data_IF_648999017876
#
_entry.id   IF_648999017876
#
_cell.length_a   1.000
_cell.length_b   1.000
_cell.length_c   1.000
_cell.angle_alpha   90.00
_cell.angle_beta   90.00
_cell.angle_gamma   90.00
#
_symmetry.space_group_name_H-M   'P 1'
#
loop_
_entity.id
_entity.type
_entity.pdbx_description
1 polymer ?
#
# COMPACT_ATOMS: atom_id res chain seq x y z
N UNK A 1 12.09 -12.88 -10.34
CA UNK A 1 11.26 -12.09 -9.37
C UNK A 1 11.28 -10.79 -9.68
N UNK A 2 10.14 -10.21 -10.64
CA UNK A 2 10.50 -8.51 -10.60
C UNK A 2 9.74 -8.21 -9.07
N UNK A 3 10.11 -8.18 -7.98
CA UNK A 3 9.25 -7.54 -7.12
C UNK A 3 9.65 -5.86 -7.27
N UNK A 4 10.26 -5.09 -7.67
CA UNK A 4 10.22 -4.02 -8.22
C UNK A 4 8.48 -3.64 -8.87
N UNK A 5 8.61 -4.28 -10.25
CA UNK A 5 7.20 -4.25 -10.72
C UNK A 5 6.30 -4.75 -9.88
N UNK A 6 5.25 -5.64 -9.02
CA UNK A 6 5.09 -6.11 -8.01
C UNK A 6 4.95 -5.04 -7.62
N UNK A 7 5.76 -4.29 -6.25
CA UNK A 7 5.64 -3.12 -5.53
C UNK A 7 5.35 -1.95 -6.14
N UNK A 8 5.62 -1.62 -7.53
CA UNK A 8 4.98 -0.40 -8.49
C UNK A 8 3.43 -0.67 -8.80
N UNK A 9 3.08 -2.00 -9.32
CA UNK A 9 1.80 -2.22 -9.48
C UNK A 9 1.13 -2.15 -8.28
N UNK A 10 1.20 -2.56 -7.16
CA UNK A 10 0.36 -2.27 -5.92
C UNK A 10 0.10 -0.69 -5.46
N UNK A 11 1.36 -0.13 -5.79
CA UNK A 11 1.13 1.30 -5.66
C UNK A 11 0.10 1.98 -6.48
N UNK A 12 0.26 1.69 -7.53
CA UNK A 12 -0.72 2.53 -8.59
C UNK A 12 -2.11 1.78 -8.55
N UNK A 13 -2.72 0.74 -8.23
CA UNK A 13 -3.56 0.36 -7.13
C UNK A 13 -4.19 1.08 -6.48
N UNK A 14 -3.44 1.01 -5.34
CA UNK A 14 -3.90 2.12 -4.12
C UNK A 14 -3.95 3.11 -4.35
N UNK A 15 -2.89 3.98 -4.81
CA UNK A 15 -3.11 5.18 -5.63
C UNK A 15 -4.44 5.50 -6.48
N UNK A 16 -5.00 4.86 -7.00
CA UNK A 16 -6.10 4.68 -8.10
C UNK A 16 -7.65 3.95 -6.89
N UNK A 17 -7.33 3.70 -5.92
CA UNK A 17 -8.49 2.84 -4.57
C UNK A 17 -8.16 3.81 -3.30
N UNK A 18 -8.62 5.33 -2.99
CA UNK A 18 -8.66 5.73 -1.47
C UNK A 18 -8.90 4.42 -1.05
N UNK A 19 -9.80 3.58 -1.02
CA UNK A 19 -10.26 2.88 0.55
C UNK A 19 -9.42 1.76 0.64
N UNK A 20 -8.81 1.18 -0.35
CA UNK A 20 -7.86 0.23 -0.22
C UNK A 20 -6.45 0.36 0.10
N UNK A 21 -6.22 2.10 -0.14
CA UNK A 21 -4.54 2.72 0.70
C UNK A 21 -5.39 2.20 2.04
N UNK A 22 -6.13 3.13 2.51
CA UNK A 22 -6.95 3.02 4.40
C UNK A 22 -6.57 1.55 4.62
N UNK A 23 -6.73 0.68 4.02
CA UNK A 23 -7.03 -0.59 4.53
C UNK A 23 -5.15 -1.30 4.62
N UNK A 24 -5.24 -0.75 3.59
CA UNK A 24 -3.14 -0.31 3.63
C UNK A 24 -2.55 -0.04 4.90
N UNK A 25 -2.77 1.14 5.11
CA UNK A 25 -2.13 2.20 6.00
C UNK A 25 -2.94 1.02 7.52
N UNK A 26 -4.05 0.79 7.57
CA UNK A 26 -4.41 0.05 8.63
C UNK A 26 -3.66 -1.53 8.69
N UNK A 27 -3.70 -2.23 7.87
CA UNK A 27 -3.32 -3.57 8.23
C UNK A 27 -2.77 -3.82 6.42
N UNK A 28 -1.35 -3.60 5.98
CA UNK A 28 -0.96 -3.82 5.35
C UNK A 28 -0.20 -5.41 4.63
N UNK A 29 -0.56 -5.94 5.36
CA UNK A 29 -0.20 -7.54 5.20
C UNK A 29 -1.84 -8.38 4.48
N UNK A 30 -2.38 -8.09 5.37
CA UNK A 30 -4.40 -8.12 4.62
C UNK A 30 -4.14 -7.85 3.29
N UNK A 31 -4.32 -6.61 3.67
CA UNK A 31 -4.42 -5.43 1.83
C UNK A 31 -3.80 -6.02 1.28
N UNK A 32 -2.21 -6.68 1.31
CA UNK A 32 -1.37 -7.54 0.05
C UNK A 32 -2.02 -9.15 -0.25
N UNK A 33 -2.44 -9.66 0.82
CA UNK A 33 -2.44 -11.04 0.49
C UNK A 33 -4.37 -10.92 -0.40
N UNK A 34 -4.84 -9.66 0.02
CA UNK A 34 -6.58 -9.45 -0.17
C UNK A 34 -6.59 -8.97 -1.73
N UNK A 35 -5.60 -8.14 -2.21
CA UNK A 35 -4.99 -7.43 -3.23
C UNK A 35 -4.31 -8.46 -4.24
N UNK A 36 -3.46 -9.39 -4.01
CA UNK A 36 -2.57 -10.36 -5.05
C UNK A 36 -2.58 -11.63 -4.65
N UNK A 37 -3.57 -12.41 -3.85
CA UNK A 37 -3.88 -14.03 -3.53
C UNK A 37 -3.03 -14.60 -2.75
N UNK A 38 -1.99 -13.64 -2.74
CA UNK A 38 -0.56 -14.54 -1.99
C UNK A 38 -0.89 -14.70 -0.35
N UNK A 39 -1.07 -15.47 -0.34
CA UNK A 39 -0.80 -16.45 1.17
C UNK A 39 1.03 -16.55 1.39
N UNK A 40 1.41 -15.76 1.65
CA UNK A 40 2.97 -15.00 1.42
C UNK A 40 3.22 -15.02 3.12
N UNK A 41 4.30 -15.41 3.58
CA UNK A 41 5.01 -15.11 5.09
C UNK A 41 5.26 -13.66 5.30
N UNK A 42 4.77 -13.23 6.44
CA UNK A 42 5.27 -11.86 6.93
C UNK A 42 6.90 -11.39 6.41
N UNK A 43 7.72 -11.83 6.67
CA UNK A 43 8.73 -11.85 6.08
C UNK A 43 9.34 -11.49 5.12
N UNK A 44 8.35 -12.12 4.40
CA UNK A 44 8.65 -12.01 2.22
C UNK A 44 8.03 -10.70 2.35
N UNK A 45 6.68 -10.56 3.07
CA UNK A 45 5.88 -9.24 2.63
C UNK A 45 6.61 -7.78 3.16
N UNK A 46 7.18 -8.26 4.49
CA UNK A 46 7.76 -6.72 5.09
C UNK A 46 8.69 -5.94 4.10
N UNK A 47 9.89 -6.87 3.10
CA UNK A 47 10.14 -5.65 2.57
C UNK A 47 9.69 -4.96 1.39
N UNK A 48 8.27 -6.03 0.80
CA UNK A 48 7.44 -5.17 -0.17
C UNK A 48 6.60 -4.54 0.28
N UNK A 49 6.21 -4.72 1.46
CA UNK A 49 5.36 -3.55 2.38
C UNK A 49 6.08 -2.22 2.46
N UNK A 50 7.54 -2.46 2.86
CA UNK A 50 8.19 -1.40 3.28
C UNK A 50 8.53 -0.85 1.90
N UNK A 51 8.80 -0.91 0.96
CA UNK A 51 9.02 -0.78 -0.25
C UNK A 51 7.57 0.21 -0.76
N UNK A 52 6.52 -0.16 -1.01
CA UNK A 52 5.18 0.47 -1.10
C UNK A 52 5.01 1.29 0.08
N UNK A 53 5.13 1.32 1.41
CA UNK A 53 4.95 2.47 2.00
C UNK A 53 5.94 3.52 1.65
N UNK A 54 7.25 3.34 1.60
CA UNK A 54 7.99 4.06 1.22
C UNK A 54 7.87 4.73 -0.19
N UNK A 55 7.53 3.98 -1.24
CA UNK A 55 7.66 5.04 -2.43
C UNK A 55 5.46 5.85 -1.79
N UNK A 56 4.72 5.08 -1.61
CA UNK A 56 3.30 6.35 -1.42
C UNK A 56 4.37 7.40 -0.53
N UNK A 57 5.07 7.44 0.24
CA UNK A 57 4.92 8.84 1.10
C UNK A 57 6.39 9.76 -0.04
N UNK A 58 6.48 8.89 -0.43
CA UNK A 58 7.60 9.76 -1.40
C UNK A 58 6.73 10.52 -2.69
N UNK A 59 5.51 9.78 -3.26
CA UNK A 59 4.60 10.36 -3.83
C UNK A 59 3.28 11.36 -3.40
N UNK A 60 4.01 12.13 -1.86
CA UNK A 60 3.08 12.59 -0.89
C UNK A 60 1.07 11.97 -1.05
N UNK A 61 0.80 11.27 -1.11
CA UNK A 61 -0.37 10.65 -1.22
C UNK A 61 -0.19 10.60 0.13
N UNK A 62 0.46 9.39 1.01
CA UNK A 62 0.33 9.69 2.18
C UNK A 62 -0.23 10.72 3.20
N UNK A 63 0.65 11.51 2.85
CA UNK A 63 0.39 12.96 3.51
C UNK A 63 -1.26 13.77 2.89
N UNK A 64 -1.40 13.84 1.79
CA UNK A 64 -3.07 13.73 1.45
C UNK A 64 -3.94 13.04 2.06
N UNK A 65 -3.71 11.75 2.15
CA UNK A 65 -5.04 11.19 2.73
C UNK A 65 -4.79 11.74 4.11
N UNK A 66 -4.04 11.78 4.82
CA UNK A 66 -4.14 12.40 6.31
C UNK A 66 -4.72 13.70 6.04
N UNK A 67 -4.57 14.92 5.27
CA UNK A 67 -5.54 15.56 5.18
C UNK A 67 -6.93 15.46 4.89
N UNK A 68 -6.98 14.63 3.67
CA UNK A 68 -8.25 14.16 3.48
C UNK A 68 -9.21 13.65 4.50
N UNK A 69 -8.44 12.84 5.35
CA UNK A 69 -9.16 12.05 6.29
C UNK A 69 -9.64 12.97 6.95
N UNK A 70 -8.63 14.46 7.64
CA UNK A 70 -9.63 15.64 8.23
C UNK A 70 -10.41 16.29 7.52
N UNK A 71 -10.99 16.26 6.31
CA UNK A 71 -11.84 16.78 5.12
C UNK A 71 -13.47 16.53 5.83
N UNK A 72 -13.32 14.63 6.17
CA UNK A 72 -14.59 13.97 6.33
C UNK A 72 -14.87 14.35 7.71
N UNK A 73 -14.26 14.91 8.61
CA UNK A 73 -14.85 14.81 10.04
C UNK A 73 -15.57 16.08 10.22
#
# INVERSE_FOLDING_TARGET
MDIKAKVEEIVSKLQANPTLLKEFQANPVKALEQMTGLDLPDEQLQPVITAVKAKLAASGIGEKLGALGGLFQ
#
